data_IF_497980912629
#
_entry.id   IF_497980912629
#
_cell.length_a   1.000
_cell.length_b   1.000
_cell.length_c   1.000
_cell.angle_alpha   90.00
_cell.angle_beta   90.00
_cell.angle_gamma   90.00
#
_symmetry.space_group_name_H-M   'P 1'
#
loop_
_entity.id
_entity.type
_entity.pdbx_description
1 polymer ?
#
# COMPACT_ATOMS: atom_id res chain seq x y z
N UNK A 1 -0.90 23.90 -43.40
CA UNK A 1 -0.91 22.24 -43.78
C UNK A 1 -1.25 21.85 -42.46
N UNK A 2 -1.83 20.77 -43.57
CA UNK A 2 -2.80 19.76 -42.47
C UNK A 2 -2.35 19.40 -40.72
N UNK A 3 -3.59 19.51 -40.29
CA UNK A 3 -3.94 19.59 -38.55
C UNK A 3 -4.99 18.37 -38.43
N UNK A 4 -4.76 17.91 -39.79
CA UNK A 4 -5.92 16.25 -39.57
C UNK A 4 -5.77 14.65 -39.16
N UNK A 5 -4.67 14.75 -38.75
CA UNK A 5 -3.64 13.50 -38.45
C UNK A 5 -3.69 12.82 -36.98
N UNK A 6 -4.01 13.67 -36.24
CA UNK A 6 -4.59 13.17 -34.92
C UNK A 6 -5.72 12.58 -33.94
N UNK A 7 -6.68 12.37 -35.18
CA UNK A 7 -8.32 12.27 -34.31
C UNK A 7 -8.40 10.87 -34.40
N UNK A 8 -8.05 10.25 -34.76
CA UNK A 8 -8.18 8.64 -34.36
C UNK A 8 -8.14 7.83 -33.24
N UNK A 9 -9.33 8.06 -32.55
CA UNK A 9 -9.20 7.42 -31.06
C UNK A 9 -10.24 7.74 -29.69
N UNK A 10 -10.90 8.54 -30.06
CA UNK A 10 -12.31 9.03 -28.87
C UNK A 10 -13.11 9.19 -29.16
N UNK A 11 -14.00 8.57 -28.28
CA UNK A 11 -15.44 8.11 -28.17
C UNK A 11 -16.24 9.11 -28.35
N UNK A 12 -17.24 9.53 -29.46
CA UNK A 12 -18.13 10.72 -29.95
C UNK A 12 -18.91 11.01 -28.85
N UNK A 13 -19.88 9.76 -28.05
CA UNK A 13 -20.49 10.09 -27.09
C UNK A 13 -20.18 10.24 -25.63
N UNK A 14 -21.04 10.95 -24.90
CA UNK A 14 -20.76 10.83 -23.54
C UNK A 14 -20.66 9.26 -22.35
N UNK A 15 -21.64 8.21 -23.45
CA UNK A 15 -21.63 6.68 -22.74
C UNK A 15 -20.71 6.07 -23.08
N UNK A 16 -19.40 6.61 -24.39
CA UNK A 16 -18.74 6.14 -24.61
C UNK A 16 -17.47 6.62 -23.82
N UNK A 17 -16.85 7.91 -23.16
CA UNK A 17 -16.92 8.62 -22.71
C UNK A 17 -16.63 7.97 -21.07
N UNK A 18 -17.64 7.65 -20.74
CA UNK A 18 -18.06 6.61 -19.66
C UNK A 18 -17.58 5.34 -19.73
N UNK A 19 -17.35 4.32 -20.38
CA UNK A 19 -17.05 3.36 -20.77
C UNK A 19 -15.49 3.34 -20.57
N UNK A 20 -14.87 4.54 -21.36
CA UNK A 20 -13.46 4.83 -21.57
C UNK A 20 -12.56 4.40 -20.31
N UNK A 21 -13.21 5.92 -19.30
CA UNK A 21 -12.97 6.20 -18.38
C UNK A 21 -12.98 4.87 -17.01
N UNK A 22 -13.95 3.84 -17.02
CA UNK A 22 -13.81 2.47 -16.07
C UNK A 22 -12.84 1.84 -16.62
N UNK A 23 -12.60 1.74 -18.26
CA UNK A 23 -11.48 0.81 -18.61
C UNK A 23 -10.28 1.54 -17.93
N UNK A 24 -10.09 2.44 -17.80
CA UNK A 24 -8.58 3.42 -17.35
C UNK A 24 -8.62 2.99 -15.89
N UNK A 25 -9.50 3.13 -15.15
CA UNK A 25 -9.63 2.40 -13.57
C UNK A 25 -9.47 0.58 -13.10
N UNK A 26 -10.01 -0.21 -14.42
CA UNK A 26 -9.80 -1.26 -14.59
C UNK A 26 -8.50 -1.90 -14.72
N UNK A 27 -7.64 -0.67 -15.83
CA UNK A 27 -6.50 -1.25 -16.09
C UNK A 27 -5.59 -0.87 -15.10
N UNK A 28 -5.75 0.37 -14.44
CA UNK A 28 -4.73 0.44 -12.89
C UNK A 28 -4.82 -0.36 -12.00
N UNK A 29 -6.28 -1.18 -11.65
CA UNK A 29 -6.62 -2.01 -10.68
C UNK A 29 -5.76 -3.29 -11.16
N UNK A 30 -5.80 -3.93 -12.58
CA UNK A 30 -4.73 -4.44 -12.96
C UNK A 30 -3.21 -4.61 -12.73
N UNK A 31 -2.95 -3.30 -13.03
CA UNK A 31 -1.44 -3.26 -12.66
C UNK A 31 -0.76 -3.30 -11.09
N UNK A 32 -1.73 -2.63 -10.58
CA UNK A 32 -2.12 -2.81 -8.96
C UNK A 32 -1.83 -4.19 -8.36
N UNK A 33 -2.30 -5.14 -8.97
CA UNK A 33 -2.43 -6.78 -8.47
C UNK A 33 -1.18 -7.21 -9.15
N UNK A 34 -0.57 -6.64 -10.23
CA UNK A 34 0.66 -7.01 -10.57
C UNK A 34 1.44 -6.67 -9.80
N UNK A 35 2.21 -5.49 -9.54
CA UNK A 35 2.87 -4.89 -8.70
C UNK A 35 2.89 -5.29 -7.06
N UNK A 36 1.72 -5.97 -6.57
CA UNK A 36 1.30 -6.69 -5.32
C UNK A 36 2.15 -7.94 -5.25
N UNK A 37 1.66 -8.30 -6.36
CA UNK A 37 2.55 -9.87 -7.25
C UNK A 37 4.23 -9.70 -6.30
N UNK A 38 4.77 -8.31 -7.00
CA UNK A 38 6.36 -8.41 -7.31
C UNK A 38 6.52 -8.23 -5.47
N UNK A 39 5.49 -7.70 -4.41
CA UNK A 39 6.08 -7.48 -3.25
C UNK A 39 5.94 -8.90 -2.70
N UNK A 40 5.14 -9.54 -2.23
CA UNK A 40 4.73 -10.81 -2.32
C UNK A 40 5.31 -12.34 -2.39
N UNK A 41 6.09 -12.06 -3.66
CA UNK A 41 6.88 -12.86 -4.33
C UNK A 41 8.26 -13.10 -3.57
N UNK A 42 8.84 -12.43 -2.89
CA UNK A 42 9.94 -12.58 -1.61
C UNK A 42 9.46 -13.15 -0.66
N UNK A 43 8.23 -12.85 -0.29
CA UNK A 43 8.01 -13.46 1.14
C UNK A 43 7.05 -15.07 1.08
N UNK A 44 7.05 -15.47 -0.22
CA UNK A 44 6.24 -16.74 -0.60
C UNK A 44 7.82 -17.45 -0.78
N UNK A 45 8.68 -17.06 -1.29
CA UNK A 45 10.17 -17.48 -1.53
C UNK A 45 11.23 -17.53 -0.23
N UNK A 46 10.87 -17.02 0.59
CA UNK A 46 11.48 -16.70 2.05
C UNK A 46 12.75 -17.69 1.88
N UNK A 47 11.99 -18.59 2.50
CA UNK A 47 12.32 -19.44 2.97
C UNK A 47 13.42 -20.76 2.27
N UNK A 48 13.28 -20.74 0.92
CA UNK A 48 13.80 -21.53 -0.53
C UNK A 48 14.96 -20.57 -0.45
N UNK A 49 14.78 -19.52 -0.39
CA UNK A 49 15.83 -18.10 -0.64
C UNK A 49 17.11 -17.99 0.35
N UNK A 50 16.39 -18.33 1.33
CA UNK A 50 17.24 -18.13 2.69
C UNK A 50 18.10 -19.60 2.86
N UNK A 51 17.62 -20.86 2.87
CA UNK A 51 17.71 -22.00 2.25
C UNK A 51 19.15 -21.87 1.70
N UNK A 52 18.88 -21.61 0.46
CA UNK A 52 19.70 -21.52 -0.55
C UNK A 52 21.57 -20.74 -0.70
N UNK A 53 20.82 -19.78 0.40
CA UNK A 53 21.79 -18.75 0.04
C UNK A 53 22.23 -18.49 1.38
N UNK A 54 22.36 -19.60 2.60
CA UNK A 54 22.65 -19.19 3.33
C UNK A 54 22.18 -18.38 4.74
N UNK A 55 21.04 -17.99 4.19
CA UNK A 55 20.75 -16.95 5.19
C UNK A 55 19.73 -16.95 6.47
N UNK A 56 20.53 -16.55 7.58
CA UNK A 56 19.73 -16.38 8.52
C UNK A 56 18.52 -15.33 8.78
N UNK A 57 17.86 -15.37 9.67
CA UNK A 57 16.62 -14.99 9.59
C UNK A 57 16.94 -13.02 9.39
N UNK A 58 17.85 -12.61 10.54
CA UNK A 58 17.99 -11.29 10.25
C UNK A 58 18.47 -10.65 9.19
N UNK A 59 19.30 -11.47 8.38
CA UNK A 59 19.40 -11.07 6.42
C UNK A 59 18.54 -11.48 5.93
N UNK A 60 17.56 -11.98 6.06
CA UNK A 60 16.10 -12.50 5.49
C UNK A 60 15.07 -11.01 5.83
N UNK A 61 15.02 -10.70 6.87
CA UNK A 61 14.57 -9.32 7.74
C UNK A 61 15.07 -8.02 6.85
N UNK A 62 16.36 -8.01 7.19
CA UNK A 62 16.87 -6.55 5.87
C UNK A 62 16.42 -6.93 4.21
N UNK A 63 16.56 -8.11 3.73
CA UNK A 63 16.30 -8.25 2.16
C UNK A 63 14.78 -8.06 2.05
N UNK A 64 13.83 -8.32 3.31
CA UNK A 64 12.38 -7.84 2.99
C UNK A 64 12.01 -6.72 3.63
N UNK A 65 12.55 -6.11 4.18
CA UNK A 65 12.63 -4.50 4.22
C UNK A 65 13.31 -3.28 3.31
N UNK A 66 14.09 -4.22 2.47
CA UNK A 66 15.24 -3.42 1.45
C UNK A 66 14.32 -2.53 0.20
N UNK A 67 13.38 -3.26 0.12
CA UNK A 67 12.39 -2.76 -0.97
C UNK A 67 11.71 -1.29 -0.34
N UNK A 68 10.99 -1.46 1.02
CA UNK A 68 10.19 -0.20 1.70
C UNK A 68 11.36 1.44 1.57
N UNK A 69 11.85 1.14 2.39
CA UNK A 69 13.28 2.51 2.22
C UNK A 69 13.39 3.23 1.33
N UNK A 70 13.68 2.50 0.06
CA UNK A 70 13.69 3.66 -1.32
C UNK A 70 12.53 3.60 -1.48
N UNK A 71 11.26 2.94 -1.60
CA UNK A 71 10.04 3.22 -2.06
C UNK A 71 9.45 4.36 -0.97
N UNK A 72 10.18 4.78 -0.17
CA UNK A 72 9.48 5.80 0.71
C UNK A 72 10.07 7.14 0.52
N UNK A 73 11.57 6.71 -0.11
CA UNK A 73 12.17 7.78 0.01
C UNK A 73 11.33 8.50 -1.45
N UNK A 74 11.67 7.83 -2.67
CA UNK A 74 11.68 7.94 -4.23
C UNK A 74 10.15 8.50 -3.83
N UNK A 75 9.02 7.82 -3.22
CA UNK A 75 7.87 8.43 -3.01
C UNK A 75 7.80 10.07 -2.63
N UNK A 76 8.10 10.54 -2.45
CA UNK A 76 8.62 12.13 -2.38
C UNK A 76 8.79 12.47 -3.55
N UNK A 77 9.23 12.23 -4.49
CA UNK A 77 10.12 12.56 -5.52
C UNK A 77 8.57 12.42 -7.01
N UNK A 78 7.84 11.45 -6.81
CA UNK A 78 7.17 10.90 -7.70
C UNK A 78 5.55 11.69 -8.06
N UNK A 79 5.78 12.36 -6.73
CA UNK A 79 4.62 13.50 -7.22
C UNK A 79 4.97 14.54 -8.47
N UNK A 80 6.11 15.27 -7.77
CA UNK A 80 6.76 15.86 -8.19
C UNK A 80 7.15 15.84 -9.77
N UNK A 81 7.57 14.21 -10.27
CA UNK A 81 7.87 13.90 -11.35
C UNK A 81 6.44 13.25 -12.41
N UNK A 82 5.38 13.00 -11.46
CA UNK A 82 4.54 12.92 -12.52
C UNK A 82 3.55 14.17 -12.71
N UNK A 83 3.59 15.37 -11.91
CA UNK A 83 2.71 16.97 -11.88
C UNK A 83 3.88 17.66 -13.61
N UNK A 84 5.26 17.12 -13.58
CA UNK A 84 5.74 17.56 -14.43
C UNK A 84 6.15 17.14 -15.56
N UNK A 85 6.00 15.73 -15.63
CA UNK A 85 6.25 14.39 -17.05
C UNK A 85 4.63 14.10 -17.24
N UNK A 86 3.66 14.14 -16.56
CA UNK A 86 2.17 13.36 -16.45
C UNK A 86 2.30 12.19 -16.69
N UNK A 87 1.13 11.59 -15.79
CA UNK A 87 1.28 10.32 -15.35
C UNK A 87 1.41 8.91 -16.59
N UNK A 88 1.17 9.23 -17.87
CA UNK A 88 1.32 8.19 -18.69
C UNK A 88 2.79 7.84 -18.42
N UNK A 89 4.24 9.03 -19.05
CA UNK A 89 5.82 8.70 -19.39
C UNK A 89 5.66 8.05 -18.18
N UNK A 90 5.33 8.44 -16.96
CA UNK A 90 6.26 8.15 -15.36
C UNK A 90 5.92 6.97 -15.18
N UNK A 91 4.56 6.29 -15.39
CA UNK A 91 4.36 4.64 -15.55
C UNK A 91 5.25 3.71 -15.81
N UNK A 92 4.55 4.64 -17.59
CA UNK A 92 5.19 3.47 -18.33
C UNK A 92 6.84 3.00 -18.17
N UNK A 93 7.67 4.07 -18.10
CA UNK A 93 9.32 3.95 -17.40
C UNK A 93 9.22 3.19 -15.96
N UNK A 94 8.42 3.79 -15.20
CA UNK A 94 8.29 2.67 -13.44
C UNK A 94 7.98 1.48 -13.81
N UNK A 95 7.10 0.50 -14.71
CA UNK A 95 6.27 -0.43 -15.49
C UNK A 95 8.06 -1.12 -16.06
N UNK A 96 7.82 -0.37 -16.52
CA UNK A 96 9.17 -1.37 -17.37
C UNK A 96 9.95 -1.70 -16.64
N UNK A 97 11.08 -0.59 -15.74
CA UNK A 97 12.48 -0.84 -14.51
C UNK A 97 11.69 -1.77 -13.53
N UNK A 98 10.66 -1.46 -12.98
CA UNK A 98 9.99 -2.64 -12.38
C UNK A 98 10.09 -4.26 -12.49
N UNK A 99 9.41 -4.46 -13.90
CA UNK A 99 9.13 -5.73 -14.52
C UNK A 99 10.88 -6.06 -14.95
N UNK A 100 11.91 -5.22 -15.09
CA UNK A 100 13.05 -5.57 -15.56
C UNK A 100 13.97 -6.11 -14.12
N UNK A 101 13.58 -5.11 -13.15
CA UNK A 101 14.67 -5.65 -12.17
C UNK A 101 13.82 -7.33 -11.12
N UNK A 102 12.51 -7.14 -11.69
CA UNK A 102 11.75 -8.18 -11.57
C UNK A 102 12.44 -9.55 -11.84
N UNK A 103 12.44 -9.56 -13.84
CA UNK A 103 12.99 -10.66 -14.06
C UNK A 103 14.38 -10.99 -13.55
N UNK A 104 15.21 -9.88 -13.36
CA UNK A 104 17.15 -9.84 -12.96
C UNK A 104 16.69 -10.73 -11.47
N UNK A 105 16.16 -9.81 -10.53
CA UNK A 105 15.90 -10.66 -9.42
C UNK A 105 15.96 -12.55 -9.74
N UNK A 106 15.40 -13.05 -10.72
CA UNK A 106 15.30 -14.15 -11.21
C UNK A 106 16.64 -15.09 -11.41
N UNK A 107 17.77 -14.26 -11.45
CA UNK A 107 19.02 -14.59 -12.17
C UNK A 107 20.03 -14.43 -10.51
N UNK A 108 19.38 -14.06 -9.02
CA UNK A 108 20.29 -13.69 -8.15
C UNK A 108 20.78 -14.78 -7.89
N UNK A 109 22.12 -14.65 -7.07
CA UNK A 109 23.16 -15.81 -6.92
C UNK A 109 23.48 -15.55 -5.53
N UNK A 110 23.02 -14.66 -4.91
CA UNK A 110 22.95 -14.59 -3.20
C UNK A 110 22.95 -13.28 -2.56
N UNK A 111 22.94 -12.75 -1.67
CA UNK A 111 22.53 -11.98 -0.55
C UNK A 111 22.47 -10.44 -1.28
N UNK A 112 23.95 -10.02 -2.00
CA UNK A 112 23.69 -8.62 -2.20
C UNK A 112 23.23 -8.13 -3.33
N UNK A 113 22.67 -9.03 -4.23
CA UNK A 113 22.63 -8.98 -5.81
C UNK A 113 20.90 -8.98 -5.35
N UNK A 114 20.77 -9.69 -4.50
CA UNK A 114 19.15 -9.53 -4.11
C UNK A 114 18.43 -8.60 -3.23
N UNK A 115 19.67 -7.51 -2.64
CA UNK A 115 19.31 -6.64 -1.65
C UNK A 115 19.24 -5.67 -2.38
N UNK A 116 20.22 -5.57 -3.67
CA UNK A 116 20.24 -4.48 -4.70
C UNK A 116 19.41 -4.20 -5.52
N UNK A 117 18.27 -5.97 -6.04
CA UNK A 117 17.65 -5.78 -6.23
C UNK A 117 16.18 -5.40 -5.76
N UNK A 118 16.14 -5.78 -4.19
CA UNK A 118 14.88 -5.07 -3.56
C UNK A 118 15.34 -3.69 -3.88
N UNK A 119 16.07 -3.05 -3.98
CA UNK A 119 16.02 -1.74 -3.15
C UNK A 119 15.76 -0.46 -5.04
N UNK A 120 16.11 -1.29 -6.02
CA UNK A 120 15.69 -0.81 -7.06
C UNK A 120 14.46 -1.33 -7.75
N UNK A 121 13.50 -2.21 -6.82
CA UNK A 121 12.27 -2.76 -7.13
C UNK A 121 11.16 -1.50 -6.33
N UNK A 122 11.84 -1.23 -5.25
CA UNK A 122 11.20 -0.43 -4.26
C UNK A 122 11.44 1.01 -4.83
N UNK A 123 12.63 1.42 -5.56
CA UNK A 123 12.22 2.73 -5.91
C UNK A 123 11.43 2.92 -7.35
N UNK A 124 11.80 1.83 -8.34
CA UNK A 124 10.95 1.99 -9.00
C UNK A 124 9.56 1.75 -9.21
N UNK A 125 8.70 1.14 -8.18
CA UNK A 125 7.11 0.65 -7.88
C UNK A 125 6.49 1.92 -7.70
N UNK A 126 7.42 2.81 -6.75
CA UNK A 126 7.01 4.11 -6.29
C UNK A 126 6.33 5.47 -6.26
N UNK A 127 6.18 5.53 -7.48
CA UNK A 127 5.53 6.36 -8.90
C UNK A 127 3.93 5.35 -9.22
N UNK A 128 3.84 4.23 -8.68
CA UNK A 128 2.79 3.94 -9.36
C UNK A 128 1.08 4.28 -8.70
N UNK A 129 1.55 4.32 -7.28
CA UNK A 129 -0.32 4.91 -6.75
C UNK A 129 -0.34 6.15 -6.83
N UNK A 130 0.47 6.96 -6.99
CA UNK A 130 0.56 8.70 -7.09
C UNK A 130 -0.42 8.87 -8.55
N UNK A 131 0.59 8.01 -9.35
CA UNK A 131 0.33 8.07 -10.89
C UNK A 131 -1.34 7.84 -11.07
N UNK A 132 -1.46 6.96 -10.45
CA UNK A 132 -2.74 5.94 -10.29
C UNK A 132 -4.22 6.94 -10.09
N UNK A 133 -3.77 7.94 -8.79
CA UNK A 133 -4.44 9.16 -8.29
C UNK A 133 -4.33 10.18 -9.37
N UNK A 134 -3.76 10.69 -9.74
CA UNK A 134 -3.24 11.83 -10.86
C UNK A 134 -4.70 10.92 -12.28
N UNK A 135 -4.32 9.94 -12.55
CA UNK A 135 -5.29 9.31 -13.77
C UNK A 135 -6.46 9.44 -13.35
N UNK A 136 -7.00 9.01 -11.99
CA UNK A 136 -8.81 9.01 -11.38
C UNK A 136 -8.62 10.38 -11.26
N UNK A 137 -8.12 11.09 -11.42
CA UNK A 137 -8.23 13.06 -11.07
C UNK A 137 -8.44 13.48 -12.28
N UNK A 138 -7.98 12.88 -13.29
CA UNK A 138 -8.27 13.72 -14.69
C UNK A 138 -9.44 13.13 -15.46
N UNK A 139 -9.49 11.81 -15.33
CA UNK A 139 -10.66 11.40 -16.11
C UNK A 139 -12.19 11.39 -14.81
N UNK A 140 -12.18 11.62 -13.46
CA UNK A 140 -13.40 11.79 -12.93
C UNK A 140 -13.18 13.23 -12.35
N UNK A 141 -14.56 14.14 -12.48
CA UNK A 141 -15.15 15.29 -11.26
C UNK A 141 -14.60 15.03 -10.04
N UNK A 142 -14.38 15.95 -9.18
CA UNK A 142 -14.02 16.14 -7.84
C UNK A 142 -14.88 15.19 -6.84
N UNK A 143 -16.10 15.40 -7.09
CA UNK A 143 -17.26 14.36 -6.62
C UNK A 143 -17.61 13.23 -6.62
N UNK A 144 -16.71 12.89 -7.67
CA UNK A 144 -17.23 11.36 -8.48
C UNK A 144 -15.74 10.89 -8.30
N UNK A 145 -14.96 11.17 -8.05
CA UNK A 145 -13.06 10.17 -8.38
C UNK A 145 -12.82 9.28 -6.98
N UNK A 146 -13.77 9.62 -5.51
CA UNK A 146 -13.61 8.76 -4.76
C UNK A 146 -13.85 7.17 -5.18
N UNK A 147 -14.93 6.61 -5.73
CA UNK A 147 -15.31 5.56 -5.71
C UNK A 147 -14.10 4.85 -7.20
N UNK A 148 -13.82 5.50 -7.88
CA UNK A 148 -12.57 4.74 -9.03
C UNK A 148 -11.60 4.88 -8.48
N UNK A 149 -10.98 5.93 -7.47
CA UNK A 149 -9.69 5.63 -6.54
C UNK A 149 -9.74 4.49 -5.85
N UNK A 150 -11.00 4.39 -5.13
CA UNK A 150 -10.91 3.19 -4.34
C UNK A 150 -10.86 1.61 -5.23
N UNK A 151 -11.74 1.70 -5.85
CA UNK A 151 -11.76 0.49 -7.00
C UNK A 151 -10.34 -0.21 -7.74
N UNK A 152 -9.47 1.04 -7.97
CA UNK A 152 -7.96 0.61 -8.13
C UNK A 152 -7.38 0.32 -6.88
N UNK A 153 -7.44 1.19 -5.85
CA UNK A 153 -6.92 0.60 -4.53
C UNK A 153 -6.95 -0.58 -3.46
N UNK A 154 -7.82 -1.01 -4.65
CA UNK A 154 -8.57 -2.48 -3.81
C UNK A 154 -7.54 -4.02 -4.04
N UNK A 155 -6.50 -3.18 -5.51
CA UNK A 155 -5.69 -4.18 -6.32
C UNK A 155 -4.51 -4.98 -5.07
N UNK A 156 -4.17 -4.05 -4.16
CA UNK A 156 -3.32 -4.33 -3.49
C UNK A 156 -3.83 -5.77 -2.57
N UNK A 157 -4.92 -5.63 -1.81
CA UNK A 157 -5.84 -6.23 -1.06
C UNK A 157 -6.07 -7.49 -2.26
N UNK A 158 -6.63 -7.10 -3.26
CA UNK A 158 -6.93 -8.72 -3.96
C UNK A 158 -5.89 -9.39 -4.52
N UNK A 159 -4.45 -8.89 -4.53
CA UNK A 159 -3.35 -9.26 -4.60
C UNK A 159 -2.63 -10.40 -3.44
N UNK A 160 -3.02 -9.80 -2.54
CA UNK A 160 -2.38 -10.04 -1.25
C UNK A 160 -3.45 -11.48 -0.83
N UNK A 161 -4.46 -11.70 -1.49
CA UNK A 161 -5.45 -12.41 -1.22
C UNK A 161 -5.07 -14.05 -2.12
N UNK A 162 -4.73 -13.59 -3.88
CA UNK A 162 -4.62 -14.40 -4.84
C UNK A 162 -2.93 -14.73 -4.88
N UNK A 163 -1.82 -13.92 -4.55
CA UNK A 163 -0.52 -14.05 -4.66
C UNK A 163 -0.22 -15.19 -4.12
N UNK A 164 -0.11 -15.86 -2.95
CA UNK A 164 0.73 -16.48 -1.62
C UNK A 164 0.35 -18.16 -3.04
N UNK A 165 -1.47 -18.40 -2.82
CA UNK A 165 -1.19 -20.21 -3.80
C UNK A 165 -1.03 -19.62 -5.40
N UNK A 166 -0.81 -19.19 -5.73
CA UNK A 166 -0.36 -18.80 -7.20
C UNK A 166 0.94 -18.95 -7.38
N UNK A 167 1.76 -17.72 -6.32
CA UNK A 167 2.94 -17.93 -6.08
C UNK A 167 3.68 -19.03 -5.59
N UNK A 168 2.73 -19.87 -4.97
CA UNK A 168 3.54 -21.23 -4.32
C UNK A 168 3.37 -22.15 -5.19
N UNK A 169 2.09 -22.43 -6.07
CA UNK A 169 2.19 -23.07 -6.92
C UNK A 169 3.37 -22.94 -8.08
N UNK A 170 3.70 -21.71 -8.87
CA UNK A 170 4.79 -22.04 -9.69
C UNK A 170 5.82 -21.78 -9.27
N UNK A 171 6.09 -21.45 -8.25
CA UNK A 171 7.68 -21.82 -7.25
C UNK A 171 7.46 -23.11 -7.12
N UNK A 172 7.05 -24.27 -6.37
CA UNK A 172 6.79 -25.93 -6.70
C UNK A 172 7.05 -25.91 -7.99
N UNK A 173 6.29 -25.95 -8.84
CA UNK A 173 6.66 -26.64 -10.06
C UNK A 173 7.92 -26.10 -11.38
N UNK A 174 8.72 -24.73 -11.07
CA UNK A 174 9.37 -24.35 -11.66
C UNK A 174 10.11 -23.70 -11.08
N UNK A 175 10.64 -23.48 -9.78
CA UNK A 175 11.59 -22.72 -8.81
C UNK A 175 11.21 -21.43 -8.34
N UNK A 176 11.79 -20.77 -7.50
CA UNK A 176 11.71 -19.65 -7.66
C UNK A 176 12.25 -18.55 -7.93
N UNK A 177 13.06 -18.79 -9.43
CA UNK A 177 13.47 -18.06 -9.83
C UNK A 177 12.80 -17.73 -11.43
N UNK A 178 12.24 -19.00 -11.74
CA UNK A 178 11.13 -18.65 -12.71
C UNK A 178 9.89 -18.08 -12.15
N UNK A 179 9.66 -18.17 -11.14
CA UNK A 179 8.04 -17.63 -10.61
C UNK A 179 8.71 -15.94 -10.99
N UNK A 180 10.02 -15.10 -10.45
CA UNK A 180 10.64 -14.07 -10.59
C UNK A 180 10.32 -13.57 -11.80
N UNK A 181 11.05 -14.65 -12.74
CA UNK A 181 10.96 -14.36 -14.24
C UNK A 181 9.32 -14.04 -14.61
N UNK A 182 8.59 -15.01 -14.32
CA UNK A 182 7.76 -15.03 -14.91
C UNK A 182 6.32 -13.92 -14.49
N UNK A 183 6.78 -13.48 -12.80
CA UNK A 183 6.06 -11.92 -12.63
C UNK A 183 6.83 -10.86 -13.38
N UNK A 184 7.63 -10.69 -13.56
CA UNK A 184 8.20 -9.66 -14.35
C UNK A 184 8.14 -9.96 -15.67
N UNK A 185 7.84 -11.15 -16.30
CA UNK A 185 7.24 -11.00 -17.86
C UNK A 185 5.78 -10.31 -17.84
N UNK A 186 4.92 -11.20 -16.91
CA UNK A 186 3.46 -10.38 -16.88
C UNK A 186 3.32 -8.88 -16.72
N UNK A 187 4.80 -8.38 -16.27
CA UNK A 187 4.61 -6.45 -16.11
C UNK A 187 5.17 -6.04 -17.20
N UNK A 188 5.99 -6.74 -17.98
CA UNK A 188 6.15 -6.37 -19.00
C UNK A 188 4.77 -6.39 -20.45
N UNK A 189 3.91 -7.27 -20.01
CA UNK A 189 3.16 -7.65 -20.79
C UNK A 189 2.03 -6.38 -20.83
N UNK A 190 2.00 -5.88 -18.94
CA UNK A 190 0.61 -4.84 -18.44
C UNK A 190 1.79 -3.90 -19.40
N UNK A 191 2.77 -3.60 -19.57
CA UNK A 191 3.70 -1.87 -20.00
C UNK A 191 3.24 -2.11 -21.36
N UNK A 192 2.82 -3.43 -22.20
CA UNK A 192 2.39 -3.04 -23.06
C UNK A 192 1.05 -2.79 -24.00
N UNK A 193 0.13 -3.05 -22.45
CA UNK A 193 -1.51 -2.73 -22.57
C UNK A 193 -1.42 -1.58 -21.87
N UNK A 194 -0.68 -1.19 -21.54
CA UNK A 194 -0.52 0.43 -20.98
C UNK A 194 -0.37 1.08 -21.84
N UNK A 195 0.40 0.77 -22.88
CA UNK A 195 1.14 2.22 -23.78
C UNK A 195 0.12 1.59 -24.77
N UNK A 196 -0.34 0.94 -25.45
CA UNK A 196 -1.52 0.76 -26.12
C UNK A 196 -2.70 1.29 -25.57
N UNK A 197 -3.43 0.64 -24.23
CA UNK A 197 -4.81 1.33 -24.11
C UNK A 197 -5.05 2.73 -23.59
N UNK A 198 -3.79 3.16 -22.67
CA UNK A 198 -4.15 4.19 -22.03
C UNK A 198 -3.95 5.66 -22.90
N UNK A 199 -4.53 6.70 -22.55
CA UNK A 199 -5.01 7.67 -22.80
C UNK A 199 -5.33 9.05 -22.10
N UNK A 200 -4.46 9.94 -22.24
CA UNK A 200 -5.04 11.01 -21.63
C UNK A 200 -5.93 11.87 -22.18
N UNK A 201 -6.84 11.98 -21.43
CA UNK A 201 -8.13 13.06 -21.62
C UNK A 201 -7.78 14.13 -22.44
N UNK A 202 -8.86 14.63 -22.97
CA UNK A 202 -8.59 15.75 -24.05
C UNK A 202 -9.11 16.94 -22.84
N UNK A 203 -8.18 18.41 -22.90
CA UNK A 203 -8.49 19.08 -22.14
C UNK A 203 -9.68 19.79 -21.77
N UNK A 204 -10.95 19.86 -22.76
CA UNK A 204 -11.94 19.93 -22.27
C UNK A 204 -13.11 18.59 -21.41
N UNK A 205 -12.09 17.86 -21.22
CA UNK A 205 -12.57 16.57 -20.25
C UNK A 205 -11.33 16.26 -19.54
N UNK A 206 -10.47 17.49 -19.09
CA UNK A 206 -9.34 16.96 -17.79
C UNK A 206 -10.03 17.76 -16.87
N UNK A 207 -10.84 16.67 -15.86
CA UNK A 207 -11.64 17.53 -14.68
C UNK A 207 -10.25 17.87 -13.49
N UNK A 208 -9.18 17.77 -13.81
CA UNK A 208 -7.68 18.04 -12.79
C UNK A 208 -7.53 19.52 -13.29
N UNK A 209 -7.17 20.10 -14.70
CA UNK A 209 -7.01 20.87 -15.52
C UNK A 209 -8.03 21.99 -15.34
N UNK A 210 -9.03 21.91 -15.11
CA UNK A 210 -10.45 22.70 -14.77
C UNK A 210 -10.49 22.78 -13.44
N UNK A 211 -10.33 22.13 -12.42
CA UNK A 211 -10.37 22.27 -11.14
C UNK A 211 -9.04 23.23 -10.44
N UNK A 212 -7.76 23.13 -11.17
CA UNK A 212 -6.73 24.13 -11.08
C UNK A 212 -6.95 25.84 -11.48
N UNK A 213 -7.82 25.75 -12.35
CA UNK A 213 -8.48 27.02 -13.21
C UNK A 213 -9.44 27.74 -12.55
N UNK A 214 -9.98 26.82 -11.36
CA UNK A 214 -10.69 27.17 -10.41
C UNK A 214 -10.51 27.94 -9.22
N UNK A 215 -9.41 26.55 -8.49
CA UNK A 215 -8.85 26.57 -7.42
C UNK A 215 -8.01 28.25 -7.35
N UNK A 216 -7.22 28.60 -8.61
CA UNK A 216 -6.58 29.44 -8.60
C UNK A 216 -7.51 30.96 -8.30
N UNK A 217 -8.48 30.94 -8.55
CA UNK A 217 -9.11 32.40 -8.02
C UNK A 217 -9.42 32.53 -6.51
N UNK A 218 -9.67 31.25 -5.65
CA UNK A 218 -9.06 31.31 -4.00
C UNK A 218 -8.24 31.53 -3.43
N UNK A 219 -8.24 32.89 -2.86
CA UNK A 219 -6.71 33.59 -2.53
C UNK A 219 -6.85 33.24 -0.88
N UNK A 220 -7.33 31.98 -0.41
CA UNK A 220 -7.18 31.96 1.12
C UNK A 220 -6.03 30.71 1.43
N UNK A 221 -4.42 30.90 1.10
CA UNK A 221 -3.76 30.36 1.38
C UNK A 221 -3.30 30.38 2.46
N UNK A 222 -3.29 29.60 3.66
CA UNK A 222 -2.43 29.84 4.78
C UNK A 222 -1.32 29.59 4.87
N UNK A 223 -0.97 30.81 5.40
CA UNK A 223 0.93 30.77 5.80
C UNK A 223 2.10 29.88 5.70
N UNK A 224 1.11 28.78 6.74
CA UNK A 224 2.16 27.93 6.86
C UNK A 224 2.91 27.17 5.98
N UNK A 225 4.23 27.18 6.50
CA UNK A 225 5.42 25.89 5.87
C UNK A 225 4.94 24.28 5.85
N UNK A 226 5.77 23.85 4.92
CA UNK A 226 5.73 22.51 5.00
C UNK A 226 6.22 22.02 6.33
N UNK A 227 7.46 22.71 6.94
CA UNK A 227 7.96 22.38 8.12
C UNK A 227 7.48 22.70 9.03
N UNK A 228 6.55 24.15 9.18
CA UNK A 228 5.82 24.20 10.15
C UNK A 228 4.81 22.84 10.97
N UNK A 229 4.09 22.13 10.08
CA UNK A 229 3.15 21.36 10.27
C UNK A 229 3.70 20.07 11.84
N UNK A 230 4.89 19.90 11.68
CA UNK A 230 5.29 19.07 12.54
C UNK A 230 5.81 20.23 13.32
N UNK A 231 5.10 21.03 14.42
CA UNK A 231 5.31 21.71 15.35
C UNK A 231 3.34 21.73 15.98
N UNK A 232 2.58 20.74 15.56
CA UNK A 232 1.34 20.56 16.04
C UNK A 232 1.32 19.25 16.22
N UNK A 233 0.79 18.90 17.62
CA UNK A 233 0.67 17.73 18.30
C UNK A 233 -0.69 16.69 17.37
N UNK A 234 -1.41 17.19 16.74
CA UNK A 234 -2.16 16.08 15.94
C UNK A 234 -0.99 15.56 14.68
N UNK A 235 0.01 16.29 14.31
CA UNK A 235 0.84 15.62 13.12
C UNK A 235 1.97 14.56 13.74
N UNK A 236 2.20 14.56 15.28
CA UNK A 236 3.05 13.57 15.62
C UNK A 236 2.06 12.25 15.90
N UNK A 237 0.88 12.48 16.12
CA UNK A 237 -0.43 12.09 16.57
C UNK A 237 -0.39 10.79 15.50
N UNK A 238 -0.71 11.70 14.24
CA UNK A 238 -0.73 11.06 12.98
C UNK A 238 0.56 10.13 12.51
N UNK A 239 1.82 10.55 12.49
CA UNK A 239 3.15 10.00 12.60
C UNK A 239 3.02 8.63 13.20
N UNK A 240 3.19 8.69 14.66
CA UNK A 240 3.42 7.65 15.31
C UNK A 240 2.17 6.61 15.42
N UNK A 241 0.86 7.04 14.96
CA UNK A 241 -0.52 6.41 14.83
C UNK A 241 -0.29 5.05 13.50
N UNK A 242 0.18 5.87 12.41
CA UNK A 242 0.60 5.35 11.13
C UNK A 242 1.54 4.22 11.39
N UNK A 243 2.28 4.49 12.33
CA UNK A 243 3.98 3.99 12.18
C UNK A 243 3.07 2.68 12.74
N UNK A 244 2.55 2.45 13.92
CA UNK A 244 2.02 1.10 14.80
C UNK A 244 1.36 0.32 14.25
N UNK A 245 0.33 0.94 12.86
CA UNK A 245 -0.53 -0.01 12.12
C UNK A 245 -0.15 -0.34 11.23
N UNK A 246 1.21 0.07 10.99
CA UNK A 246 1.61 -0.19 9.07
C UNK A 246 2.63 -0.91 9.79
N UNK A 247 3.42 -1.28 10.65
CA UNK A 247 4.13 -2.11 11.31
C UNK A 247 3.74 -3.84 11.73
N UNK A 248 2.63 -3.42 11.85
CA UNK A 248 1.73 -4.84 12.18
C UNK A 248 1.59 -5.66 10.60
N UNK A 249 1.06 -4.30 9.86
CA UNK A 249 0.58 -5.11 8.47
C UNK A 249 1.61 -5.49 7.57
N UNK A 250 2.76 -4.70 7.43
CA UNK A 250 4.03 -5.38 7.23
C UNK A 250 4.44 -6.64 7.60
N UNK A 251 4.48 -6.65 9.27
CA UNK A 251 4.80 -8.23 9.81
C UNK A 251 4.06 -9.45 9.06
N UNK A 252 2.39 -8.96 8.77
CA UNK A 252 1.74 -10.15 7.66
C UNK A 252 2.06 -10.21 6.57
N UNK A 253 2.41 -9.35 5.69
CA UNK A 253 2.55 -9.08 4.70
C UNK A 253 3.86 -9.57 4.05
N UNK A 254 5.01 -9.68 5.31
CA UNK A 254 6.40 -10.32 4.90
C UNK A 254 6.58 -11.56 5.30
N UNK A 255 6.39 -11.83 6.52
CA UNK A 255 6.54 -13.01 7.18
C UNK A 255 5.17 -14.20 7.83
N UNK A 256 4.09 -13.93 7.17
CA UNK A 256 2.84 -14.98 7.74
C UNK A 256 3.35 -16.22 6.67
N UNK A 257 4.32 -15.81 5.97
CA UNK A 257 3.76 -17.39 5.30
C UNK A 257 5.27 -18.23 5.87
N UNK A 258 6.41 -17.36 6.35
CA UNK A 258 7.29 -17.68 7.22
C UNK A 258 6.83 -18.58 8.37
N UNK A 259 6.42 -17.64 9.57
CA UNK A 259 5.45 -17.98 10.34
C UNK A 259 4.57 -19.29 10.15
N UNK A 260 3.93 -19.39 9.42
CA UNK A 260 3.15 -20.66 9.05
C UNK A 260 3.84 -22.06 8.51
N UNK A 261 4.91 -21.19 7.94
CA UNK A 261 6.05 -23.14 7.52
C UNK A 261 6.93 -23.26 8.85
N UNK A 262 7.59 -22.27 9.30
CA UNK A 262 8.66 -22.60 10.30
C UNK A 262 7.97 -22.26 11.35
N UNK A 263 7.35 -21.92 12.32
CA UNK A 263 6.77 -21.52 13.56
C UNK A 263 5.61 -22.23 13.73
N UNK A 264 4.60 -22.76 12.73
CA UNK A 264 3.61 -24.07 12.79
C UNK A 264 4.07 -25.45 12.01
N UNK A 265 5.13 -25.44 11.28
CA UNK A 265 4.95 -26.67 10.46
C UNK A 265 4.34 -27.04 9.29
N UNK A 266 3.85 -25.62 8.98
CA UNK A 266 3.32 -26.36 7.57
C UNK A 266 4.15 -26.40 6.17
N UNK A 267 3.64 -27.48 5.82
CA UNK A 267 4.51 -27.41 4.13
C UNK A 267 4.27 -26.35 3.36
N UNK A 268 5.08 -26.26 2.30
CA UNK A 268 4.97 -25.07 1.08
C UNK A 268 3.81 -24.92 0.57
N UNK A 269 2.79 -26.24 0.36
CA UNK A 269 1.82 -25.93 -0.56
C UNK A 269 0.52 -25.59 0.66
N UNK A 270 0.36 -26.11 1.83
CA UNK A 270 -0.58 -25.73 2.65
C UNK A 270 -0.45 -24.41 3.19
N UNK A 271 1.07 -24.12 3.41
CA UNK A 271 1.17 -22.57 3.34
C UNK A 271 1.02 -21.85 2.81
N UNK A 272 1.33 -21.51 1.28
CA UNK A 272 0.06 -21.02 0.49
C UNK A 272 -0.46 -20.98 0.15
N UNK A 273 -1.78 -21.94 -0.12
CA UNK A 273 -3.13 -21.73 1.05
C UNK A 273 -3.69 -21.19 1.89
N UNK A 274 -2.98 -21.13 2.87
CA UNK A 274 -3.62 -21.18 4.63
C UNK A 274 -2.93 -19.80 4.72
N UNK A 275 -1.70 -19.12 4.05
CA UNK A 275 -1.56 -17.36 4.03
C UNK A 275 -2.50 -16.50 3.33
N UNK A 276 -3.50 -17.34 2.47
CA UNK A 276 -4.75 -16.47 2.18
C UNK A 276 -5.31 -15.96 2.83
N UNK A 277 -5.90 -17.01 3.48
CA UNK A 277 -7.30 -16.51 4.60
C UNK A 277 -7.20 -15.25 5.22
N UNK A 278 -5.89 -14.97 5.95
CA UNK A 278 -6.16 -13.60 6.67
C UNK A 278 -6.56 -12.12 5.58
N UNK A 279 -5.65 -12.44 4.30
CA UNK A 279 -5.76 -11.55 3.57
C UNK A 279 -7.14 -11.45 2.80
N UNK A 280 -7.88 -12.39 2.58
CA UNK A 280 -9.43 -12.68 2.15
C UNK A 280 -10.45 -11.94 3.25
N UNK A 281 -10.04 -12.27 4.50
CA UNK A 281 -10.70 -11.44 5.49
C UNK A 281 -10.50 -9.95 5.83
N UNK A 282 -9.36 -9.76 5.03
CA UNK A 282 -8.45 -8.45 4.81
C UNK A 282 -9.58 -7.30 3.90
N UNK A 283 -10.15 -8.32 2.88
CA UNK A 283 -10.81 -7.44 1.76
C UNK A 283 -12.05 -7.13 2.46
N UNK A 284 -12.43 -7.45 3.43
CA UNK A 284 -14.03 -7.38 4.26
C UNK A 284 -13.58 -5.57 4.60
N UNK A 285 -12.43 -5.65 5.61
CA UNK A 285 -12.17 -4.79 6.40
C UNK A 285 -11.91 -3.41 5.59
N UNK A 286 -11.55 -3.14 4.39
CA UNK A 286 -11.20 -2.24 4.04
C UNK A 286 -12.55 -1.21 4.06
N UNK A 287 -13.96 -1.61 3.10
CA UNK A 287 -14.65 -0.91 3.11
C UNK A 287 -15.51 -0.49 4.43
N UNK A 288 -14.98 -1.55 5.38
CA UNK A 288 -15.62 -1.12 6.74
C UNK A 288 -15.18 0.35 7.49
N UNK A 289 -14.36 0.57 7.69
CA UNK A 289 -13.38 1.71 7.67
C UNK A 289 -14.35 3.02 7.50
N UNK A 290 -14.02 3.36 6.03
CA UNK A 290 -14.96 4.45 4.91
C UNK A 290 -16.56 4.76 5.88
N UNK A 291 -17.23 3.46 5.73
CA UNK A 291 -18.92 2.95 5.88
C UNK A 291 -19.08 3.23 7.58
N UNK A 292 -18.31 2.88 8.15
CA UNK A 292 -18.35 3.09 9.94
C UNK A 292 -18.20 4.89 9.58
N UNK A 293 -17.43 5.26 9.62
CA UNK A 293 -17.21 6.77 9.42
C UNK A 293 -18.03 7.49 9.10
N UNK A 294 -18.13 7.54 8.08
CA UNK A 294 -20.08 7.76 6.80
C UNK A 294 -21.20 7.88 7.81
N UNK A 295 -21.21 6.69 8.21
CA UNK A 295 -22.33 7.03 8.95
C UNK A 295 -22.13 7.37 10.39
N UNK A 296 -21.13 7.49 11.07
CA UNK A 296 -20.76 8.10 12.56
C UNK A 296 -20.98 9.91 12.07
N UNK A 297 -20.66 10.18 10.71
CA UNK A 297 -21.09 11.73 10.47
C UNK A 297 -22.20 11.55 10.13
N UNK A 298 -23.04 10.78 9.45
CA UNK A 298 -24.52 11.09 9.41
C UNK A 298 -25.40 11.38 10.62
N UNK A 299 -24.88 10.70 11.42
CA UNK A 299 -25.26 10.43 12.58
C UNK A 299 -25.29 11.96 13.65
N UNK A 300 -24.68 13.11 13.04
CA UNK A 300 -23.58 14.16 13.59
C UNK A 300 -22.72 14.00 14.47
N UNK A 301 -22.05 12.99 14.38
CA UNK A 301 -20.83 12.82 15.18
C UNK A 301 -19.75 14.26 14.15
N UNK A 302 -19.12 14.57 15.08
CA UNK A 302 -17.80 15.58 14.54
C UNK A 302 -16.56 14.39 13.61
N UNK A 303 -16.40 15.19 12.22
CA UNK A 303 -15.90 14.53 11.46
C UNK A 303 -14.56 13.73 12.11
N UNK A 304 -13.66 14.71 12.74
CA UNK A 304 -12.41 13.97 13.02
C UNK A 304 -13.02 12.83 13.99
N UNK A 305 -13.51 12.81 15.04
CA UNK A 305 -14.05 12.02 15.83
C UNK A 305 -14.32 10.70 15.25
N UNK A 306 -15.41 10.62 14.09
CA UNK A 306 -15.99 10.19 13.43
C UNK A 306 -14.99 9.23 13.03
N UNK A 307 -14.33 9.85 12.25
CA UNK A 307 -12.70 9.15 11.73
C UNK A 307 -12.08 8.39 12.59
N UNK A 308 -11.94 8.77 13.30
CA UNK A 308 -11.09 8.56 14.58
C UNK A 308 -11.21 7.19 15.36
N UNK A 309 -12.64 6.56 15.46
CA UNK A 309 -13.24 5.75 16.10
C UNK A 309 -13.11 4.45 15.47
N UNK A 310 -13.36 4.63 13.66
CA UNK A 310 -12.68 3.13 13.32
C UNK A 310 -11.05 2.45 13.38
N UNK A 311 -10.27 3.58 13.76
CA UNK A 311 -8.84 3.35 13.48
C UNK A 311 -8.41 3.05 14.76
N UNK A 312 -9.34 3.69 16.01
CA UNK A 312 -8.55 3.17 17.04
C UNK A 312 -9.65 2.03 17.50
N UNK A 313 -10.65 1.83 17.18
CA UNK A 313 -11.58 0.90 17.30
C UNK A 313 -11.01 -0.77 16.59
N UNK A 314 -10.02 -0.08 15.74
CA UNK A 314 -9.02 -1.32 14.52
C UNK A 314 -8.10 -1.58 15.35
N UNK A 315 -7.44 -0.67 15.98
CA UNK A 315 -6.08 -0.96 16.35
C UNK A 315 -6.20 -1.69 17.59
N UNK A 316 -7.11 -1.65 18.26
CA UNK A 316 -7.86 -2.32 19.41
C UNK A 316 -7.89 -3.90 18.90
N UNK A 317 -9.04 -3.84 18.35
CA UNK A 317 -9.08 -5.46 18.13
C UNK A 317 -7.79 -5.93 17.57
N UNK A 318 -7.37 -5.53 16.68
CA UNK A 318 -6.42 -6.09 16.03
C UNK A 318 -5.06 -6.77 17.33
N UNK A 319 -4.85 -5.69 17.81
CA UNK A 319 -4.06 -6.12 19.05
C UNK A 319 -4.31 -7.09 20.11
N UNK A 320 -5.77 -7.05 20.10
CA UNK A 320 -6.41 -8.29 20.94
C UNK A 320 -6.34 -9.19 20.57
N UNK A 321 -6.15 -9.53 18.93
CA UNK A 321 -6.64 -10.91 18.49
C UNK A 321 -5.03 -11.46 17.76
N UNK A 322 -3.79 -10.50 17.52
CA UNK A 322 -2.41 -10.89 17.45
C UNK A 322 -2.17 -11.46 18.64
N UNK A 323 -2.27 -11.33 20.45
CA UNK A 323 -1.78 -11.49 21.50
C UNK A 323 -2.00 -13.25 21.61
N UNK A 324 -2.95 -13.42 21.42
CA UNK A 324 -3.96 -15.19 21.31
C UNK A 324 -2.95 -16.15 20.63
N UNK A 325 -2.26 -15.50 19.32
CA UNK A 325 -1.01 -15.90 18.50
C UNK A 325 0.21 -16.55 19.29
N UNK A 326 0.79 -15.98 19.90
CA UNK A 326 1.50 -16.18 20.71
C UNK A 326 1.62 -17.41 21.54
N UNK A 327 0.45 -17.64 21.82
CA UNK A 327 0.11 -18.85 22.88
C UNK A 327 -0.95 -19.83 22.58
N UNK A 328 -1.47 -19.64 21.64
CA UNK A 328 -2.42 -21.19 20.97
C UNK A 328 -1.52 -22.38 20.41
N UNK A 329 -1.97 -23.19 20.77
CA UNK A 329 -1.00 -24.44 20.45
C UNK A 329 -1.76 -24.69 18.62
N UNK A 330 -3.14 -24.96 18.70
CA UNK A 330 -3.81 -24.92 17.55
C UNK A 330 -3.65 -24.25 16.35
N UNK A 331 -2.91 -24.17 15.31
CA UNK A 331 -3.01 -24.29 13.99
C UNK A 331 -4.12 -23.06 13.65
N UNK A 332 -5.52 -24.14 13.40
CA UNK A 332 -6.36 -23.21 13.16
C UNK A 332 -6.82 -22.32 14.01
N UNK A 333 -6.89 -22.09 15.44
CA UNK A 333 -7.32 -20.86 16.21
C UNK A 333 -5.83 -19.95 15.71
N UNK A 334 -4.75 -20.03 15.59
CA UNK A 334 -3.66 -19.08 15.04
C UNK A 334 -4.25 -18.49 13.77
N UNK A 335 -4.42 -19.09 13.10
CA UNK A 335 -5.34 -19.10 11.73
C UNK A 335 -6.85 -17.82 11.64
N UNK A 336 -7.54 -17.95 12.78
CA UNK A 336 -8.68 -17.49 12.78
C UNK A 336 -8.39 -16.21 13.64
N UNK A 337 -7.32 -16.04 14.52
CA UNK A 337 -6.56 -14.71 15.39
C UNK A 337 -6.24 -13.57 14.64
N UNK A 338 -5.05 -14.47 13.43
CA UNK A 338 -4.90 -14.02 12.59
C UNK A 338 -5.50 -13.43 11.58
N UNK A 339 -6.55 -13.80 10.87
CA UNK A 339 -7.52 -13.08 10.29
C UNK A 339 -8.13 -11.85 10.88
N UNK A 340 -8.93 -12.32 11.82
CA UNK A 340 -9.29 -11.17 12.93
C UNK A 340 -8.53 -9.90 12.61
N UNK A 341 -6.93 -10.09 12.94
CA UNK A 341 -5.96 -9.57 12.89
C UNK A 341 -6.23 -8.57 11.88
N UNK A 342 -5.68 -9.45 10.71
CA UNK A 342 -5.73 -8.78 9.59
C UNK A 342 -6.75 -8.17 9.23
N UNK A 343 -8.28 -8.43 9.11
CA UNK A 343 -9.31 -7.80 9.13
C UNK A 343 -9.42 -6.42 9.46
N UNK A 344 -9.16 -6.48 10.93
CA UNK A 344 -8.61 -5.43 11.91
C UNK A 344 -8.19 -4.28 11.19
N UNK A 345 -6.81 -4.75 10.69
CA UNK A 345 -5.57 -4.10 10.54
C UNK A 345 -5.62 -3.07 9.35
N UNK A 346 -6.87 -3.91 8.46
CA UNK A 346 -7.15 -3.45 6.83
C UNK A 346 -7.94 -2.36 7.07
N UNK A 347 -8.76 -1.31 7.85
CA UNK A 347 -10.15 -1.23 8.73
C UNK A 347 -9.02 0.34 8.10
N UNK A 348 -7.94 0.83 9.24
CA UNK A 348 -7.29 2.02 9.13
C UNK A 348 -6.72 2.85 7.71
N UNK A 349 -6.50 1.84 6.43
CA UNK A 349 -5.77 2.86 5.82
C UNK A 349 -6.81 3.27 4.81
N UNK A 350 -7.81 3.12 4.64
CA UNK A 350 -8.92 3.77 4.16
C UNK A 350 -9.79 4.99 4.82
N UNK A 351 -9.37 5.31 6.03
CA UNK A 351 -9.84 6.54 6.77
C UNK A 351 -9.00 7.39 6.94
N UNK A 352 -7.54 6.57 6.86
CA UNK A 352 -6.23 7.79 7.73
C UNK A 352 -6.28 8.80 6.13
N UNK A 353 -6.27 8.62 4.94
CA UNK A 353 -6.17 9.52 4.23
C UNK A 353 -7.57 10.80 4.14
N UNK A 354 -8.09 10.08 4.07
CA UNK A 354 -9.75 11.27 4.63
C UNK A 354 -9.32 11.76 6.07
N UNK A 355 -8.95 11.65 7.10
CA UNK A 355 -8.56 12.32 8.18
C UNK A 355 -7.63 13.28 8.13
N UNK A 356 -6.66 12.80 7.21
CA UNK A 356 -5.90 13.91 6.42
C UNK A 356 -6.31 15.03 6.20
N UNK A 357 -7.43 15.07 5.27
CA UNK A 357 -8.44 16.20 5.23
C UNK A 357 -9.29 16.90 6.02
N UNK A 358 -9.66 16.45 7.08
CA UNK A 358 -10.20 16.90 8.20
C UNK A 358 -9.60 17.52 9.38
N UNK A 359 -7.98 17.28 9.47
CA UNK A 359 -7.15 17.67 10.21
C UNK A 359 -6.15 18.96 9.69
N UNK A 360 -5.96 18.68 8.43
CA UNK A 360 -4.97 19.96 8.07
C UNK A 360 -5.84 21.09 7.20
N UNK A 361 -5.14 22.13 7.20
CA UNK A 361 -6.17 23.18 6.68
C UNK A 361 -6.17 23.05 5.04
N UNK A 362 -6.69 23.66 4.08
CA UNK A 362 -7.35 23.29 2.83
C UNK A 362 -6.10 22.74 1.85
N UNK A 363 -4.87 23.81 1.68
CA UNK A 363 -3.70 23.81 1.16
C UNK A 363 -2.90 23.33 1.30
N UNK A 364 -2.74 22.35 2.81
CA UNK A 364 -1.97 21.51 3.34
C UNK A 364 -2.74 19.84 3.52
N UNK A 365 -3.34 19.81 3.07
CA UNK A 365 -4.08 18.62 3.00
C UNK A 365 -3.05 17.49 2.53
N UNK A 366 -2.58 18.13 1.22
CA UNK A 366 -1.37 16.50 1.11
C UNK A 366 -0.12 16.54 1.49
N UNK A 367 0.50 18.05 2.22
CA UNK A 367 1.25 17.42 2.79
C UNK A 367 1.58 16.88 4.27
N UNK A 368 -0.16 17.09 4.82
CA UNK A 368 0.16 16.58 5.97
C UNK A 368 -0.44 14.83 6.14
N UNK A 369 -1.12 14.57 5.20
CA UNK A 369 -1.45 12.90 4.33
C UNK A 369 -0.06 12.13 3.78
N UNK A 370 0.66 13.02 3.06
CA UNK A 370 2.59 12.73 2.75
C UNK A 370 3.43 12.51 4.05
N UNK A 371 3.28 13.64 4.85
CA UNK A 371 4.09 13.31 6.32
C UNK A 371 3.25 11.87 7.22
N UNK A 372 1.80 11.77 7.21
CA UNK A 372 1.40 10.46 7.89
C UNK A 372 1.91 9.27 7.16
N UNK A 373 1.66 9.18 5.87
CA UNK A 373 1.88 7.96 4.76
C UNK A 373 3.64 7.65 4.81
N UNK A 374 4.32 8.89 5.17
CA UNK A 374 6.27 8.57 5.81
C UNK A 374 5.71 8.32 6.93
N UNK A 375 5.29 8.44 7.71
CA UNK A 375 5.19 7.28 9.38
C UNK A 375 4.63 6.26 8.98
N UNK A 376 3.52 5.67 7.88
CA UNK A 376 3.41 4.46 8.05
C UNK A 376 5.00 3.43 6.95
N UNK A 377 5.10 4.35 6.39
CA UNK A 377 6.19 3.78 5.52
C UNK A 377 7.37 3.48 6.73
N UNK A 378 7.87 4.26 7.65
CA UNK A 378 8.96 4.08 8.54
C UNK A 378 8.45 2.62 9.35
N UNK A 379 7.38 2.45 9.75
CA UNK A 379 6.96 1.03 10.28
C UNK A 379 6.72 0.07 9.30
N UNK A 380 6.32 0.06 8.04
CA UNK A 380 6.02 -0.83 6.99
C UNK A 380 7.73 -1.29 7.11
N UNK A 381 8.71 -0.49 7.14
CA UNK A 381 10.45 -0.38 6.58
C UNK A 381 10.98 -1.22 7.85
N UNK A 382 10.86 -0.82 8.67
CA UNK A 382 11.46 -1.48 10.06
C UNK A 382 11.00 -2.82 10.60
N UNK A 383 9.57 -3.37 10.44
CA UNK A 383 8.49 -4.27 10.65
C UNK A 383 9.32 -5.19 10.46
N UNK A 384 10.10 -5.83 8.90
CA UNK A 384 10.87 -7.20 8.86
C UNK A 384 12.52 -7.40 9.19
N UNK A 385 12.64 -5.83 9.65
CA UNK A 385 14.13 -6.17 9.89
C UNK A 385 13.99 -6.88 11.89
N UNK A 386 12.99 -5.87 12.18
CA UNK A 386 12.95 -6.33 13.85
C UNK A 386 12.32 -7.52 13.70
N UNK A 387 11.57 -8.42 12.99
CA UNK A 387 10.96 -9.53 12.85
C UNK A 387 12.11 -10.45 12.61
N UNK A 388 12.93 -10.40 11.53
CA UNK A 388 14.06 -11.38 11.46
C UNK A 388 15.18 -11.45 12.56
N UNK A 389 15.26 -9.79 13.22
CA UNK A 389 16.21 -9.93 14.32
C UNK A 389 15.80 -10.56 15.42
N UNK A 390 14.58 -10.22 16.15
CA UNK A 390 13.80 -10.89 16.92
C UNK A 390 13.62 -12.91 16.72
N UNK A 391 13.52 -13.43 15.68
CA UNK A 391 13.14 -14.24 15.52
C UNK A 391 14.56 -15.14 15.54
N UNK A 392 15.77 -14.52 14.82
CA UNK A 392 16.93 -14.88 15.07
C UNK A 392 17.51 -15.30 16.38
N UNK A 393 17.40 -14.28 17.53
CA UNK A 393 17.62 -14.60 18.72
C UNK A 393 16.90 -15.35 19.46
N UNK A 394 15.45 -15.01 19.43
CA UNK A 394 14.51 -15.96 20.33
C UNK A 394 13.82 -17.39 19.75
N UNK A 395 14.26 -17.84 18.36
CA UNK A 395 13.92 -18.78 17.57
C UNK A 395 12.22 -18.73 17.83
N UNK A 396 11.09 -17.70 17.92
CA UNK A 396 10.07 -17.31 18.12
C UNK A 396 9.56 -16.28 17.49
N UNK A 397 8.41 -16.09 16.84
CA UNK A 397 7.43 -15.64 16.60
C UNK A 397 7.06 -14.41 17.75
N UNK A 398 6.69 -15.38 18.75
CA UNK A 398 6.12 -14.94 19.93
C UNK A 398 6.32 -13.18 20.30
N UNK A 399 7.29 -12.90 20.55
CA UNK A 399 7.52 -11.55 20.28
C UNK A 399 7.37 -10.71 19.39
N UNK A 400 7.56 -11.24 18.15
CA UNK A 400 6.79 -10.22 17.39
C UNK A 400 5.59 -9.78 17.21
N UNK A 401 4.73 -11.00 17.65
CA UNK A 401 3.34 -11.03 17.92
C UNK A 401 2.72 -9.46 19.12
N UNK A 402 3.92 -9.92 20.24
CA UNK A 402 3.61 -8.64 21.68
C UNK A 402 3.83 -7.44 21.26
N UNK A 403 5.24 -7.26 20.46
CA UNK A 403 5.70 -6.09 19.86
C UNK A 403 4.54 -4.96 18.79
N UNK A 404 4.16 -5.99 18.07
CA UNK A 404 3.19 -5.51 17.14
C UNK A 404 1.88 -5.31 17.99
N UNK A 405 1.62 -5.99 18.81
CA UNK A 405 0.48 -6.11 19.85
C UNK A 405 0.46 -4.40 20.35
N UNK A 406 1.72 -4.28 21.01
CA UNK A 406 2.36 -2.82 21.94
C UNK A 406 2.00 -1.59 20.88
N UNK A 407 2.76 -1.81 19.66
CA UNK A 407 2.79 -0.81 18.63
C UNK A 407 0.77 -0.71 18.35
N UNK A 408 -0.01 -1.54 18.57
CA UNK A 408 -0.83 -0.91 17.92
C UNK A 408 -1.38 -0.66 18.77
N UNK A 409 -1.14 -0.81 20.12
CA UNK A 409 -1.75 0.02 21.65
C UNK A 409 -1.28 1.25 21.13
N UNK A 410 -0.07 1.68 21.19
CA UNK A 410 0.51 2.69 20.61
C UNK A 410 -0.08 3.49 19.61
N UNK A 411 -0.35 2.61 18.61
CA UNK A 411 -1.08 3.54 17.46
C UNK A 411 -2.52 3.91 17.87
N UNK A 412 -3.51 3.19 18.72
CA UNK A 412 -5.03 3.37 19.37
C UNK A 412 -4.78 4.73 20.03
N UNK A 413 -3.81 4.77 21.43
CA UNK A 413 -3.35 5.81 21.66
C UNK A 413 -2.84 7.14 21.55
N UNK A 414 -2.18 6.67 19.74
CA UNK A 414 -1.79 7.75 19.30
C UNK A 414 -3.10 8.67 18.71
N UNK A 415 -3.57 8.33 17.75
CA UNK A 415 -5.22 8.57 17.40
C UNK A 415 -6.20 9.03 18.73
N UNK A 416 -6.58 7.91 19.57
CA UNK A 416 -7.72 7.94 20.30
C UNK A 416 -6.89 9.56 21.03
N UNK A 417 -5.82 10.05 21.82
CA UNK A 417 -5.81 10.64 22.69
C UNK A 417 -4.80 12.06 22.31
N UNK A 418 -3.32 11.56 21.46
CA UNK A 418 -2.62 12.62 20.96
C UNK A 418 -3.11 13.76 19.88
N UNK A 419 -3.87 12.87 18.41
CA UNK A 419 -4.51 13.51 18.17
C UNK A 419 -6.21 13.87 18.44
N UNK A 420 -6.38 15.40 18.38
CA UNK A 420 -6.92 16.18 19.57
C UNK A 420 -7.54 16.90 18.22
N UNK A 421 -7.68 18.15 17.82
CA UNK A 421 -7.91 19.16 17.05
C UNK A 421 -7.32 19.33 15.69
N UNK A 422 -8.34 19.92 14.95
CA UNK A 422 -7.96 20.49 13.60
C UNK A 422 -6.23 21.09 13.47
N UNK A 423 -5.60 21.26 12.53
CA UNK A 423 -3.98 22.76 12.74
C UNK A 423 -5.19 23.51 12.38
N UNK A 424 -4.84 24.79 12.54
CA UNK A 424 -5.66 26.17 12.55
C UNK A 424 -4.09 26.89 12.27
N UNK A 425 -4.83 28.00 11.45
CA UNK A 425 -3.81 29.06 11.84
C UNK A 425 -4.83 29.87 12.53
N UNK A 426 -3.73 30.14 13.68
CA UNK A 426 -4.38 31.37 14.92
C UNK A 426 -3.78 32.57 13.40
N UNK A 427 -4.78 33.26 13.64
CA UNK A 427 -4.94 34.82 12.93
C UNK A 427 -4.03 35.57 13.77
#
# INVERSE_FOLDING_TARGET
MNSSKLSKGFPESQKSINRFRWFMVLLLLFGAIINYFDRTNISIANIVIADEFGLGEAKMGVLLSAFAWPYAIVSLLSGWAVDKKGPKKILTWAIVFWSLVTVISGFANGFIFMLLARILLGASESPYFVAGVKVTNRWFPKEKRGFPTSVFNMGPTIAQAIAPPILTAVMLFAGWRIMFISIGALGFIFVILWIIFYKDPKPENDYEINAIEEESKDENSSNLTWSSLFKFRSTWGMIIGAFGTNFTLWVFLTWLPGYLSKGRGLDLMTTGWVSSIPFIAGIFGVPIGGLLADYLIKKGVAPIKARKFPIVGAAILSAISVIPVSYVSSTVLAIVFLSIGFFASSIPPSVMWTLSTDVAPKDKVGSLAGIQNFGGFLGGATAPMVTGVVVQTTSSFQMVFLIGAILLIISAFSYGYILKNPIRVQR
#
